data_IF_787337506760
#
_entry.id   IF_787337506760
#
_cell.length_a   1.000
_cell.length_b   1.000
_cell.length_c   1.000
_cell.angle_alpha   90.00
_cell.angle_beta   90.00
_cell.angle_gamma   90.00
#
_symmetry.space_group_name_H-M   'P 1'
#
loop_
_entity.id
_entity.type
_entity.pdbx_description
1 polymer ?
#
# COMPACT_ATOMS: atom_id res chain seq x y z
N UNK A 1 -7.02 -30.59 14.43
CA UNK A 1 -7.20 -29.26 13.85
C UNK A 1 -6.91 -28.23 14.31
N UNK A 2 -5.10 -27.40 14.19
CA UNK A 2 -4.74 -26.83 14.84
C UNK A 2 -5.10 -25.34 14.10
N UNK A 3 -6.23 -24.56 14.61
CA UNK A 3 -6.89 -23.38 14.54
C UNK A 3 -5.88 -22.16 14.45
N UNK A 4 -5.30 -22.00 13.56
CA UNK A 4 -4.36 -21.10 13.40
C UNK A 4 -5.15 -19.97 14.23
N UNK A 5 -4.36 -19.46 15.41
CA UNK A 5 -5.56 -18.46 15.88
C UNK A 5 -5.93 -17.12 15.79
N UNK A 6 -7.20 -16.59 15.69
CA UNK A 6 -7.56 -16.04 14.83
C UNK A 6 -7.25 -14.19 15.11
N UNK A 7 -6.63 -14.09 16.39
CA UNK A 7 -5.61 -13.47 16.82
C UNK A 7 -4.69 -13.25 15.85
N UNK A 8 -4.02 -14.53 15.61
CA UNK A 8 -2.60 -14.35 13.95
C UNK A 8 -3.00 -14.02 13.27
N UNK A 9 -3.88 -14.16 12.98
CA UNK A 9 -4.97 -13.60 10.97
C UNK A 9 -5.03 -12.34 11.32
N UNK A 10 -5.38 -11.95 12.35
CA UNK A 10 -5.88 -10.28 12.45
C UNK A 10 -4.40 -9.90 12.62
N UNK A 11 -3.54 -10.03 13.52
CA UNK A 11 -2.12 -9.19 13.42
C UNK A 11 -1.34 -9.39 12.29
N UNK A 12 -1.63 -10.57 11.28
CA UNK A 12 -1.11 -10.60 10.17
C UNK A 12 -1.51 -9.91 8.73
N UNK A 13 -3.17 -9.54 8.86
CA UNK A 13 -3.72 -8.51 8.01
C UNK A 13 -3.22 -7.11 8.47
N UNK A 14 -3.32 -7.09 9.53
CA UNK A 14 -2.58 -5.79 9.81
C UNK A 14 -1.32 -5.35 9.64
N UNK A 15 -0.84 -6.73 9.52
CA UNK A 15 1.12 -6.17 9.20
C UNK A 15 1.14 -6.14 7.75
N UNK A 16 0.04 -6.70 6.96
CA UNK A 16 -0.33 -6.63 5.10
C UNK A 16 -1.03 -5.41 4.62
N UNK A 17 -1.39 -4.56 5.64
CA UNK A 17 -2.18 -3.64 5.58
C UNK A 17 -1.25 -2.42 5.44
N UNK A 18 -0.32 -1.82 6.45
CA UNK A 18 0.91 -1.43 7.02
C UNK A 18 1.77 -1.12 5.64
N UNK A 19 2.12 -2.86 5.25
CA UNK A 19 2.78 -2.74 4.17
C UNK A 19 2.63 -2.06 2.68
N UNK A 20 1.33 -2.42 2.52
CA UNK A 20 0.63 -1.98 1.00
C UNK A 20 0.55 -0.38 1.61
N UNK A 21 0.41 0.43 2.58
CA UNK A 21 0.17 1.61 2.75
C UNK A 21 1.67 2.36 2.73
N UNK A 22 2.84 1.27 3.21
CA UNK A 22 3.76 2.37 2.69
C UNK A 22 4.46 2.29 1.32
N UNK A 23 4.20 0.80 0.91
CA UNK A 23 4.73 0.20 -0.88
C UNK A 23 3.55 1.75 -1.61
N UNK A 24 2.50 2.04 -1.16
CA UNK A 24 1.69 2.23 -2.52
C UNK A 24 2.14 4.28 -2.08
N UNK A 25 2.17 4.41 -0.99
CA UNK A 25 2.66 6.17 -0.86
C UNK A 25 4.13 6.07 -1.09
N UNK A 26 5.29 5.20 -1.35
CA UNK A 26 6.58 5.00 -1.96
C UNK A 26 6.58 5.68 -3.39
N UNK A 27 5.40 4.56 -4.10
CA UNK A 27 5.21 4.79 -5.31
C UNK A 27 4.27 5.90 -6.09
N UNK A 28 3.47 6.22 -5.30
CA UNK A 28 2.59 7.67 -5.62
C UNK A 28 3.76 9.08 -5.43
N UNK A 29 4.11 9.25 -4.46
CA UNK A 29 5.45 10.80 -3.99
C UNK A 29 6.27 10.32 -5.27
N UNK A 30 7.35 9.82 -5.58
CA UNK A 30 7.82 9.56 -6.61
C UNK A 30 7.63 9.89 -8.13
N UNK A 31 6.09 9.33 -8.51
CA UNK A 31 5.65 9.86 -9.37
C UNK A 31 5.35 10.87 -9.69
N UNK A 32 4.46 11.15 -9.09
CA UNK A 32 4.07 12.60 -8.83
C UNK A 32 5.25 13.56 -9.01
N UNK A 33 5.96 13.32 -8.28
CA UNK A 33 7.42 14.40 -7.96
C UNK A 33 7.93 14.17 -9.29
N UNK A 34 8.03 13.06 -9.95
CA UNK A 34 8.76 12.55 -11.28
C UNK A 34 8.70 13.66 -12.52
N UNK A 35 6.91 13.40 -12.11
CA UNK A 35 6.29 14.11 -13.49
C UNK A 35 6.57 15.73 -12.91
N UNK A 36 6.24 16.06 -12.22
CA UNK A 36 6.41 17.96 -12.04
C UNK A 36 7.85 17.96 -11.98
N UNK A 37 8.84 17.47 -11.03
CA UNK A 37 10.41 17.78 -11.52
C UNK A 37 10.69 17.63 -13.22
N UNK A 38 10.16 16.77 -13.94
CA UNK A 38 10.02 16.89 -15.79
C UNK A 38 9.90 17.96 -16.17
N UNK A 39 9.09 19.12 -15.97
CA UNK A 39 8.56 19.91 -16.15
C UNK A 39 9.19 21.07 -16.42
N UNK A 40 10.42 20.82 -15.57
CA UNK A 40 11.46 21.81 -14.97
C UNK A 40 12.56 22.18 -15.67
N UNK A 41 13.63 23.23 -15.71
CA UNK A 41 14.46 23.36 -16.60
C UNK A 41 16.22 22.90 -16.20
N UNK A 42 15.96 22.66 -15.12
CA UNK A 42 17.08 22.15 -13.90
C UNK A 42 16.42 21.32 -12.84
N UNK A 43 18.06 20.34 -12.46
CA UNK A 43 17.64 18.96 -11.86
C UNK A 43 17.29 19.97 -10.16
N UNK A 44 18.36 20.91 -9.47
CA UNK A 44 17.46 21.48 -8.77
C UNK A 44 16.27 22.11 -8.48
N UNK A 45 15.80 22.74 -9.32
CA UNK A 45 14.63 22.96 -9.78
C UNK A 45 13.57 21.94 -9.43
N UNK A 46 13.62 20.95 -10.61
CA UNK A 46 13.06 19.60 -10.48
C UNK A 46 12.63 18.95 -9.47
N UNK A 47 13.86 18.82 -8.53
CA UNK A 47 13.66 18.37 -6.90
C UNK A 47 13.24 19.00 -6.09
N UNK A 48 13.12 20.71 -6.17
CA UNK A 48 12.20 21.35 -5.06
C UNK A 48 10.65 21.34 -5.97
N UNK A 49 10.00 21.66 -6.45
CA UNK A 49 9.05 21.18 -7.66
C UNK A 49 8.47 20.01 -7.59
N UNK A 50 9.10 18.76 -7.75
CA UNK A 50 8.80 17.50 -7.14
C UNK A 50 8.41 17.32 -5.76
N UNK A 51 9.00 17.79 -4.66
CA UNK A 51 8.68 17.57 -3.41
C UNK A 51 7.61 18.31 -3.15
N UNK A 52 7.41 19.68 -3.70
CA UNK A 52 6.34 20.39 -3.36
C UNK A 52 4.52 20.01 -4.13
N UNK A 53 4.83 19.05 -5.14
CA UNK A 53 4.02 18.78 -5.87
C UNK A 53 3.58 17.16 -5.16
N UNK A 54 4.60 16.61 -4.60
CA UNK A 54 4.01 15.30 -3.92
C UNK A 54 3.29 15.45 -2.23
N UNK A 55 3.92 16.33 -1.85
CA UNK A 55 3.30 17.00 -0.40
C UNK A 55 1.85 17.37 -0.61
N UNK A 56 1.57 18.31 -1.62
CA UNK A 56 0.46 18.71 -2.29
C UNK A 56 -0.79 17.86 -2.77
N UNK A 57 0.04 16.85 -3.33
CA UNK A 57 -0.61 15.83 -4.06
C UNK A 57 -1.32 15.05 -2.44
N UNK A 58 -0.62 14.85 -1.67
CA UNK A 58 -0.77 13.92 -0.42
C UNK A 58 -2.06 14.24 0.52
N UNK A 59 -1.85 16.09 0.71
CA UNK A 59 -2.78 16.92 1.02
C UNK A 59 -4.16 16.71 0.69
N UNK A 60 -3.66 16.88 -0.50
CA UNK A 60 -5.44 16.73 -1.29
C UNK A 60 -5.95 15.59 -1.56
N UNK A 61 -5.29 14.73 -1.65
CA UNK A 61 -5.65 13.22 -2.36
C UNK A 61 -5.69 12.13 -1.22
N UNK A 62 -5.12 12.63 -0.36
CA UNK A 62 -4.07 11.56 0.88
C UNK A 62 -5.39 10.35 1.68
N UNK A 63 -6.85 11.19 1.99
CA UNK A 63 -7.87 10.93 2.37
C UNK A 63 -8.33 9.49 0.61
N UNK A 64 -8.59 10.11 -0.39
CA UNK A 64 -8.63 8.80 -1.14
C UNK A 64 -8.27 8.10 -1.33
N UNK A 65 -6.79 8.27 -1.61
CA UNK A 65 -5.22 7.00 -1.65
C UNK A 65 -5.98 6.59 -0.61
N UNK A 66 -5.57 6.41 1.18
CA UNK A 66 -6.11 6.04 2.09
C UNK A 66 -7.93 4.94 1.90
N UNK A 67 -8.86 5.36 1.21
CA UNK A 67 -9.67 5.00 1.13
C UNK A 67 -9.95 3.85 -0.07
N UNK A 68 -9.04 3.82 -1.19
CA UNK A 68 -8.48 3.14 -1.89
C UNK A 68 -7.65 2.22 -2.13
N UNK A 69 -6.43 2.14 -0.74
CA UNK A 69 -5.88 1.35 -0.10
C UNK A 69 -7.12 0.19 0.83
N UNK A 70 -7.63 0.83 1.37
CA UNK A 70 -8.64 0.27 2.48
C UNK A 70 -9.39 -0.62 1.44
N UNK A 71 -9.81 -0.20 0.26
CA UNK A 71 -11.07 -1.23 -0.37
C UNK A 71 -10.04 -2.32 -1.11
N UNK A 72 -8.76 -1.99 -1.92
CA UNK A 72 -7.88 -3.22 -2.31
C UNK A 72 -7.36 -4.20 -1.24
N UNK A 73 -7.35 -3.41 0.07
CA UNK A 73 -6.53 -4.39 0.77
C UNK A 73 -7.98 -5.68 1.32
N UNK A 74 -8.92 -4.72 1.52
CA UNK A 74 -10.47 -5.86 1.77
C UNK A 74 -10.90 -7.11 0.62
N UNK A 75 -10.81 -6.32 -0.66
CA UNK A 75 -10.58 -7.52 -1.64
C UNK A 75 -9.80 -8.55 -1.72
N UNK A 76 -8.64 -7.76 -1.21
CA UNK A 76 -7.38 -8.92 -1.22
C UNK A 76 -7.21 -10.08 0.12
N UNK A 77 -8.11 -9.09 0.95
CA UNK A 77 -8.09 -10.50 2.18
C UNK A 77 -9.74 -10.97 2.35
N UNK A 78 -10.27 -10.80 1.63
CA UNK A 78 -11.68 -11.09 1.41
C UNK A 78 -10.90 -12.37 0.47
N UNK A 79 -10.34 -12.88 -1.06
CA UNK A 79 -9.84 -13.63 -1.66
C UNK A 79 -8.60 -14.32 -1.08
N UNK A 80 -8.52 -14.01 0.17
CA UNK A 80 -7.25 -14.97 1.39
C UNK A 80 -5.91 -14.60 0.44
N UNK A 81 -5.08 -13.68 -0.53
CA UNK A 81 -4.41 -13.88 -0.90
C UNK A 81 -3.32 -13.03 -0.39
N UNK A 82 -3.44 -12.16 0.71
CA UNK A 82 -2.35 -11.97 1.91
C UNK A 82 -1.56 -12.87 2.73
N UNK A 83 -0.34 -13.86 2.74
CA UNK A 83 -0.36 -14.94 3.52
C UNK A 83 -0.32 -14.27 4.85
N UNK A 84 -0.70 -15.63 5.33
CA UNK A 84 -1.27 -15.95 7.01
C UNK A 84 -2.29 -15.10 6.88
N UNK A 85 -3.05 -14.67 6.09
CA UNK A 85 -4.99 -14.53 6.41
C UNK A 85 -5.70 -15.51 5.72
N UNK A 86 -5.78 -16.34 4.82
CA UNK A 86 -6.13 -17.93 4.51
C UNK A 86 -6.09 -19.49 5.10
N UNK A 87 -7.21 -19.56 5.43
CA UNK A 87 -7.16 -21.30 5.66
C UNK A 87 -6.14 -22.11 4.91
N UNK A 88 -5.35 -22.36 5.52
CA UNK A 88 -4.48 -23.41 5.37
C UNK A 88 -5.16 -24.66 5.04
N UNK A 89 -5.65 -24.94 3.37
CA UNK A 89 -5.46 -25.84 2.88
C UNK A 89 -4.76 -27.21 3.40
N UNK A 90 -5.61 -28.11 3.81
CA UNK A 90 -4.65 -29.35 4.32
C UNK A 90 -3.88 -30.19 3.21
N UNK A 91 -3.21 -30.22 3.40
CA UNK A 91 -1.87 -31.11 2.61
C UNK A 91 -2.89 -32.56 3.16
N UNK A 92 -3.52 -33.48 1.71
CA UNK A 92 -3.71 -34.61 2.28
C UNK A 92 -2.50 -35.28 1.75
N UNK A 93 -1.85 -35.66 2.92
CA UNK A 93 -0.75 -36.88 3.01
C UNK A 93 -1.41 -38.07 2.50
N UNK A 94 -1.54 -38.08 1.32
CA UNK A 94 -1.73 -39.36 0.53
C UNK A 94 -0.09 -40.11 0.45
#
# INVERSE_FOLDING_TARGET
MESRNIFIRILSAFGWLILIYLVTNFLIGPTVGGIAGACTDSYEAGAIAGGKASIEFFQTNGLIILAGQLILFSLLAFLGKPPGTTKLKRVKNT
#
